data_IF_710275657037
#
_entry.id   IF_710275657037
#
_cell.length_a   1.000
_cell.length_b   1.000
_cell.length_c   1.000
_cell.angle_alpha   90.00
_cell.angle_beta   90.00
_cell.angle_gamma   90.00
#
_symmetry.space_group_name_H-M   'P 1'
#
loop_
_entity.id
_entity.type
_entity.pdbx_description
1 polymer ?
#
# COMPACT_ATOMS: atom_id res chain seq x y z
N UNK A 1 -6.12 25.91 8.70
CA UNK A 1 -5.82 27.37 7.37
C UNK A 1 -5.20 26.79 6.58
N UNK A 2 -5.40 26.99 5.31
CA UNK A 2 -4.96 26.64 3.85
C UNK A 2 -3.93 27.28 3.98
N UNK A 3 -2.92 26.06 3.77
CA UNK A 3 -1.54 26.49 3.65
C UNK A 3 -1.06 26.99 1.95
N UNK A 4 -1.05 28.39 1.93
CA UNK A 4 -0.92 29.33 0.92
C UNK A 4 0.45 29.05 0.54
N UNK A 5 0.95 28.86 -0.48
CA UNK A 5 2.17 28.86 -0.80
C UNK A 5 2.42 29.96 -2.23
N UNK A 6 3.11 31.22 -1.86
CA UNK A 6 3.36 31.91 -3.26
C UNK A 6 4.72 31.96 -3.37
N UNK A 7 5.06 32.84 -4.35
CA UNK A 7 6.05 32.82 -5.09
C UNK A 7 7.54 33.16 -4.15
N UNK A 8 7.17 33.65 -3.38
CA UNK A 8 8.69 34.22 -2.64
C UNK A 8 8.25 33.38 -0.94
N UNK A 9 7.25 32.91 -0.98
CA UNK A 9 7.29 31.87 0.27
C UNK A 9 8.59 30.60 0.57
N UNK A 10 9.32 31.12 1.08
CA UNK A 10 10.42 29.65 2.12
C UNK A 10 10.08 28.40 2.27
N UNK A 11 10.15 27.36 1.44
CA UNK A 11 9.69 25.87 1.90
C UNK A 11 11.28 25.18 1.52
N UNK A 12 10.82 24.29 2.29
CA UNK A 12 11.91 23.19 2.47
C UNK A 12 11.27 22.04 2.04
N UNK A 13 11.35 21.37 1.35
CA UNK A 13 11.22 19.71 0.97
C UNK A 13 12.16 18.52 1.85
N UNK A 14 11.74 18.00 2.76
CA UNK A 14 12.34 16.97 3.45
C UNK A 14 12.58 15.01 3.03
N UNK A 15 13.14 14.98 2.33
CA UNK A 15 12.86 13.54 2.01
C UNK A 15 13.39 14.13 0.03
N UNK A 16 13.68 12.87 -0.51
CA UNK A 16 13.59 13.01 -1.80
C UNK A 16 13.31 11.74 -2.26
N UNK A 17 12.27 10.80 -1.76
CA UNK A 17 11.92 9.69 -2.77
C UNK A 17 10.36 10.19 -3.33
N UNK A 18 9.13 9.40 -4.23
CA UNK A 18 8.60 9.59 -4.46
C UNK A 18 7.94 11.03 -4.63
N UNK A 19 6.85 11.08 -3.19
CA UNK A 19 6.58 12.22 -2.84
C UNK A 19 7.50 13.38 -2.91
N UNK A 20 8.77 13.29 -2.04
CA UNK A 20 9.52 14.40 -2.16
C UNK A 20 9.82 14.82 -3.56
N UNK A 21 10.21 13.90 -4.58
CA UNK A 21 10.42 14.64 -6.01
C UNK A 21 9.25 15.35 -6.54
N UNK A 22 7.34 14.95 -6.37
CA UNK A 22 6.28 15.35 -6.46
C UNK A 22 6.37 16.73 -5.80
N UNK A 23 6.70 16.68 -4.44
CA UNK A 23 6.34 18.28 -3.81
C UNK A 23 7.66 18.86 -4.35
N UNK A 24 8.73 19.06 -4.97
CA UNK A 24 9.25 19.52 -5.40
C UNK A 24 9.19 20.47 -7.14
N UNK A 25 8.99 19.57 -7.88
CA UNK A 25 7.96 19.58 -8.80
C UNK A 25 6.60 20.46 -9.20
N UNK A 26 6.25 19.81 -7.85
CA UNK A 26 4.89 20.95 -7.34
C UNK A 26 5.46 22.30 -7.50
N UNK A 27 6.21 22.73 -6.28
CA UNK A 27 6.24 24.23 -5.77
C UNK A 27 7.11 24.69 -7.03
N UNK A 28 7.56 24.08 -7.85
CA UNK A 28 8.01 25.07 -9.06
C UNK A 28 7.18 25.17 -9.89
N UNK A 29 6.37 24.54 -10.48
CA UNK A 29 5.39 24.51 -11.13
C UNK A 29 4.18 25.93 -10.73
N UNK A 30 4.22 26.04 -9.76
CA UNK A 30 3.49 27.14 -8.63
C UNK A 30 4.63 28.16 -8.75
N UNK A 31 6.11 28.53 -9.18
CA UNK A 31 7.04 29.32 -9.50
C UNK A 31 7.61 29.61 -8.20
N UNK A 32 7.40 29.13 -7.03
CA UNK A 32 8.39 29.00 -6.05
C UNK A 32 9.50 29.33 -5.94
N UNK A 33 10.45 30.29 -5.40
CA UNK A 33 11.67 30.40 -5.50
C UNK A 33 12.55 30.04 -5.21
N UNK A 34 12.22 30.02 -3.76
CA UNK A 34 12.75 29.75 -2.17
C UNK A 34 12.37 28.07 -1.90
N UNK A 35 12.37 27.15 -2.84
CA UNK A 35 12.54 26.00 -2.69
C UNK A 35 13.64 25.53 -1.87
N UNK A 36 13.93 24.54 -1.03
CA UNK A 36 15.21 23.93 -1.19
C UNK A 36 15.07 22.41 -1.27
N UNK A 37 15.78 21.71 -0.95
CA UNK A 37 16.03 20.09 -0.48
C UNK A 37 16.73 19.68 0.69
N UNK A 38 15.76 19.00 1.56
CA UNK A 38 16.97 18.70 2.62
C UNK A 38 16.90 17.00 2.30
N UNK A 39 18.05 16.30 2.76
CA UNK A 39 18.25 14.92 2.53
C UNK A 39 19.55 14.67 2.67
N UNK A 40 19.71 13.33 3.07
CA UNK A 40 21.11 12.68 3.50
C UNK A 40 22.11 13.12 2.43
N UNK A 41 22.27 12.86 1.20
CA UNK A 41 22.68 13.07 0.25
C UNK A 41 22.40 14.14 -1.04
N UNK A 42 23.25 15.16 -1.93
CA UNK A 42 22.56 15.52 -2.82
C UNK A 42 22.28 14.81 -4.01
N UNK A 43 20.94 14.38 -4.35
CA UNK A 43 20.62 13.58 -5.25
C UNK A 43 21.65 14.00 -6.68
N UNK A 44 21.75 13.30 -7.71
CA UNK A 44 22.14 13.19 -9.12
C UNK A 44 21.22 13.98 -10.07
N UNK A 45 19.96 13.72 -9.81
CA UNK A 45 18.71 14.27 -10.59
C UNK A 45 18.16 15.69 -9.97
N UNK A 46 18.94 16.31 -8.95
CA UNK A 46 18.69 17.24 -8.52
C UNK A 46 18.48 18.81 -9.59
N UNK A 47 17.40 19.27 -9.67
CA UNK A 47 17.65 20.76 -10.65
C UNK A 47 18.74 21.98 -9.77
N UNK A 48 19.57 22.31 -10.55
CA UNK A 48 20.48 22.89 -10.29
C UNK A 48 19.89 24.26 -9.52
N UNK A 49 18.63 24.72 -10.06
CA UNK A 49 18.36 25.84 -9.33
C UNK A 49 17.27 25.54 -7.92
N UNK A 50 17.53 23.82 -7.56
CA UNK A 50 16.78 23.96 -6.42
C UNK A 50 18.13 23.59 -5.15
N UNK A 51 17.92 24.54 -3.99
CA UNK A 51 19.08 24.52 -3.66
C UNK A 51 19.06 23.26 -2.85
N UNK A 52 20.30 22.39 -2.35
CA UNK A 52 20.49 21.26 -1.24
C UNK A 52 21.31 21.66 0.11
N UNK A 53 20.68 21.25 1.17
CA UNK A 53 21.18 21.19 2.09
C UNK A 53 20.72 19.73 3.02
N UNK A 54 22.27 19.56 3.48
CA UNK A 54 22.89 18.42 4.24
C UNK A 54 21.68 17.97 5.40
N UNK A 55 20.77 17.13 5.76
CA UNK A 55 19.79 16.55 6.88
C UNK A 55 20.51 16.70 8.58
N UNK A 56 21.47 16.32 8.07
CA UNK A 56 22.41 16.83 9.41
C UNK A 56 22.80 18.40 10.26
N UNK A 57 23.00 19.16 8.73
CA UNK A 57 22.90 20.57 8.94
C UNK A 57 21.67 20.98 9.81
N UNK A 58 21.09 21.41 11.20
CA UNK A 58 19.42 21.37 11.28
C UNK A 58 19.54 23.01 11.42
N UNK A 59 20.88 23.71 11.58
CA UNK A 59 20.49 25.13 11.23
C UNK A 59 20.02 25.30 10.03
N UNK A 60 20.99 25.19 9.35
CA UNK A 60 20.87 25.82 8.14
C UNK A 60 20.11 25.18 7.22
N UNK A 61 18.95 23.76 7.52
CA UNK A 61 17.92 23.37 7.23
C UNK A 61 17.13 24.12 7.50
N UNK A 62 16.52 24.50 8.48
CA UNK A 62 15.27 25.28 8.73
C UNK A 62 15.72 26.95 8.64
N UNK A 63 16.82 27.93 8.51
CA UNK A 63 16.89 28.93 8.36
C UNK A 63 16.28 29.35 7.41
N UNK A 64 15.30 30.49 8.18
CA UNK A 64 14.31 31.58 6.95
C UNK A 64 13.08 30.19 6.66
N UNK A 65 12.89 28.82 6.85
CA UNK A 65 11.97 28.42 6.62
C UNK A 65 10.56 28.73 6.64
N UNK A 66 9.73 29.05 6.55
CA UNK A 66 8.17 29.29 6.52
C UNK A 66 7.48 28.03 6.26
N UNK A 67 7.83 26.85 5.33
CA UNK A 67 7.33 25.72 5.37
C UNK A 67 7.88 24.85 5.30
N UNK A 68 7.61 23.03 6.07
CA UNK A 68 8.60 22.52 5.62
C UNK A 68 7.49 21.19 5.34
N UNK A 69 8.03 20.45 4.03
CA UNK A 69 7.09 19.11 3.28
C UNK A 69 7.92 18.22 3.62
N UNK A 70 7.62 17.38 4.57
CA UNK A 70 8.37 15.85 4.62
C UNK A 70 7.64 14.75 3.79
N UNK A 71 8.68 14.28 3.62
CA UNK A 71 8.21 12.69 3.01
C UNK A 71 7.31 12.00 3.88
N UNK A 72 6.86 11.03 3.56
CA UNK A 72 5.68 10.11 4.41
C UNK A 72 7.10 9.36 5.52
N UNK A 73 8.00 8.35 4.64
CA UNK A 73 8.58 7.60 5.70
C UNK A 73 9.38 8.18 6.65
N UNK A 74 9.33 9.79 7.03
CA UNK A 74 10.04 10.17 8.17
C UNK A 74 9.36 10.60 8.74
N UNK A 75 9.76 9.77 10.32
CA UNK A 75 9.41 9.73 11.64
C UNK A 75 9.08 10.96 12.32
N UNK A 76 8.20 10.78 12.93
CA UNK A 76 7.57 12.25 13.36
C UNK A 76 9.03 12.83 14.66
N UNK A 77 9.79 11.44 15.25
CA UNK A 77 10.44 11.49 15.78
C UNK A 77 12.03 12.58 15.43
N UNK A 78 11.86 12.26 14.39
CA UNK A 78 13.38 12.98 13.69
C UNK A 78 14.04 14.33 14.32
N UNK A 79 14.97 14.27 14.47
CA UNK A 79 15.62 15.73 15.04
C UNK A 79 15.20 16.78 14.51
N UNK A 80 15.21 16.63 13.02
CA UNK A 80 15.14 17.94 12.15
C UNK A 80 13.48 18.44 12.11
N UNK A 81 12.28 17.12 12.31
CA UNK A 81 11.17 17.52 12.42
C UNK A 81 10.93 17.90 14.42
N UNK A 82 11.48 17.78 15.05
CA UNK A 82 11.56 18.31 16.39
C UNK A 82 12.09 19.63 16.34
N UNK A 83 12.91 19.76 15.94
CA UNK A 83 13.63 20.94 15.73
C UNK A 83 12.96 22.09 14.96
N UNK A 84 11.82 21.27 13.61
CA UNK A 84 11.06 22.41 13.14
C UNK A 84 10.12 23.06 14.13
N UNK A 85 9.30 21.98 15.13
CA UNK A 85 8.35 22.01 15.60
C UNK A 85 8.67 23.17 17.16
N UNK A 86 9.42 22.66 16.95
CA UNK A 86 10.37 23.83 18.51
C UNK A 86 10.33 25.34 17.56
N UNK A 87 10.87 25.56 16.69
CA UNK A 87 10.82 27.00 15.61
C UNK A 87 9.56 27.40 15.22
N UNK A 88 8.34 26.64 15.73
CA UNK A 88 7.13 26.99 15.15
C UNK A 88 7.00 26.92 13.65
N UNK A 89 7.48 26.21 13.31
CA UNK A 89 7.21 25.77 11.29
C UNK A 89 6.34 24.36 11.03
N UNK A 90 5.71 25.40 10.38
CA UNK A 90 4.22 24.11 10.24
C UNK A 90 5.17 22.98 8.99
N UNK A 91 5.00 21.67 9.41
CA UNK A 91 5.19 20.81 9.04
C UNK A 91 3.63 20.28 8.03
N UNK A 92 4.08 19.68 6.78
CA UNK A 92 2.82 18.78 6.12
C UNK A 92 3.60 17.86 5.22
N UNK A 93 3.00 17.01 4.73
CA UNK A 93 3.41 16.17 3.27
C UNK A 93 2.93 16.64 2.17
N UNK A 94 3.12 16.07 1.07
CA UNK A 94 2.46 15.81 -0.39
C UNK A 94 1.08 15.39 -0.08
N UNK A 95 1.20 14.38 0.19
CA UNK A 95 -0.53 14.40 0.18
C UNK A 95 -1.17 15.14 1.11
N UNK A 96 -1.23 15.50 2.17
CA UNK A 96 -1.90 16.66 2.72
C UNK A 96 -2.20 18.00 2.12
N UNK A 97 -0.95 18.30 1.51
CA UNK A 97 -1.46 19.47 0.61
C UNK A 97 -2.13 19.28 -0.30
N UNK A 98 -1.73 18.05 -1.27
CA UNK A 98 -2.82 17.56 -2.09
C UNK A 98 -4.62 17.41 -1.27
N UNK A 99 -4.76 16.88 -0.46
CA UNK A 99 -6.01 16.98 0.22
C UNK A 99 -6.67 18.35 0.64
N UNK A 100 -5.84 19.02 1.26
CA UNK A 100 -6.26 20.14 1.44
C UNK A 100 -6.92 21.15 0.05
N UNK A 101 -5.56 20.75 -1.02
CA UNK A 101 -5.88 21.51 -2.18
C UNK A 101 -7.20 21.17 -3.21
N UNK A 102 -7.35 20.23 -3.31
CA UNK A 102 -8.92 19.54 -3.50
C UNK A 102 -10.17 19.44 -2.77
N UNK A 103 -10.34 19.66 -1.31
CA UNK A 103 -10.74 20.23 -0.77
C UNK A 103 -11.48 22.10 -0.81
N UNK A 104 -10.19 22.43 -0.71
CA UNK A 104 -10.62 23.93 -1.02
C UNK A 104 -11.16 24.17 -2.81
N UNK A 105 -10.61 23.27 -3.58
CA UNK A 105 -11.62 23.70 -5.01
C UNK A 105 -12.69 22.95 -4.88
N UNK A 106 -13.40 22.35 -3.71
CA UNK A 106 -14.39 21.23 -4.04
C UNK A 106 -14.37 20.53 -4.69
N UNK A 107 -13.53 19.51 -4.59
CA UNK A 107 -13.69 18.33 -5.32
C UNK A 107 -14.21 17.05 -4.65
N UNK A 108 -14.68 15.94 -5.13
CA UNK A 108 -15.04 15.08 -4.46
C UNK A 108 -13.72 14.03 -4.39
N UNK A 109 -13.64 14.14 -2.94
CA UNK A 109 -12.15 12.80 -3.00
C UNK A 109 -13.01 11.81 -1.90
N UNK A 110 -12.45 10.67 -2.05
CA UNK A 110 -12.60 9.26 -1.93
C UNK A 110 -10.88 8.49 -1.25
N UNK A 111 -11.05 8.96 0.07
CA UNK A 111 -9.52 8.06 0.79
C UNK A 111 -9.74 6.80 1.22
N UNK A 112 -8.98 6.07 0.99
CA UNK A 112 -9.04 5.01 1.45
C UNK A 112 -7.69 4.22 2.23
N UNK A 113 -8.08 3.21 3.44
CA UNK A 113 -7.04 3.25 4.61
C UNK A 113 -7.39 1.99 5.30
N UNK A 114 -6.31 1.30 6.12
CA UNK A 114 -6.46 0.16 6.88
C UNK A 114 -5.48 -0.51 6.54
N UNK A 115 -4.98 -1.56 7.16
CA UNK A 115 -3.80 -1.93 7.45
C UNK A 115 -3.65 -3.10 6.11
N UNK A 116 -4.88 -3.67 5.83
CA UNK A 116 -5.15 -4.50 4.44
C UNK A 116 -5.97 -4.49 3.91
N UNK A 117 -5.95 -4.53 2.83
CA UNK A 117 -7.30 -4.41 1.49
C UNK A 117 -7.19 -3.17 0.94
N UNK A 118 -6.54 -1.84 1.03
CA UNK A 118 -6.48 -0.38 0.50
C UNK A 118 -6.51 -0.45 -1.07
N UNK A 119 -5.06 -1.07 -1.58
CA UNK A 119 -5.09 -1.32 -2.44
C UNK A 119 -6.19 -1.92 -3.58
N UNK A 120 -6.69 -3.01 -3.33
CA UNK A 120 -7.87 -3.55 -3.80
C UNK A 120 -9.08 -2.78 -3.65
N UNK A 121 -9.38 -2.34 -2.28
CA UNK A 121 -10.73 -1.55 -2.34
C UNK A 121 -10.83 -0.41 -3.17
N UNK A 122 -9.26 0.44 -3.16
CA UNK A 122 -9.28 2.23 -4.17
C UNK A 122 -9.72 1.78 -5.69
N UNK A 123 -8.73 0.48 -6.33
CA UNK A 123 -9.15 -0.22 -7.47
C UNK A 123 -10.37 -0.84 -7.93
N UNK A 124 -11.09 -1.50 -7.06
CA UNK A 124 -12.87 -1.71 -7.19
C UNK A 124 -13.49 -0.37 -7.36
N UNK A 125 -12.93 0.54 -6.41
CA UNK A 125 -13.87 1.65 -6.08
C UNK A 125 -14.06 2.64 -7.63
N UNK A 126 -12.30 2.74 -7.96
CA UNK A 126 -11.73 3.36 -9.15
C UNK A 126 -12.76 2.87 -10.28
N UNK A 127 -12.37 1.68 -10.50
CA UNK A 127 -13.20 0.51 -11.95
C UNK A 127 -14.97 0.41 -11.92
N UNK A 128 -15.24 0.79 -10.25
CA UNK A 128 -16.92 0.77 -10.73
C UNK A 128 -17.59 2.14 -10.87
N UNK A 129 -16.49 2.99 -10.35
CA UNK A 129 -17.16 4.64 -10.79
C UNK A 129 -16.59 4.77 -12.82
N UNK A 130 -15.60 3.86 -12.45
CA UNK A 130 -15.46 4.08 -14.50
C UNK A 130 -16.75 3.08 -15.40
N UNK A 131 -17.02 1.97 -14.80
CA UNK A 131 -17.71 1.30 -15.30
C UNK A 131 -19.34 1.86 -15.41
N UNK A 132 -19.55 2.63 -14.32
CA UNK A 132 -20.40 3.89 -14.16
C UNK A 132 -20.84 5.14 -15.04
N UNK A 133 -19.63 4.94 -15.77
CA UNK A 133 -19.15 6.25 -16.57
C UNK A 133 -18.98 7.72 -15.78
N UNK A 134 -18.42 7.42 -14.30
CA UNK A 134 -18.17 8.37 -13.78
C UNK A 134 -16.74 9.10 -13.70
N UNK A 135 -16.24 10.36 -14.55
CA UNK A 135 -15.11 10.44 -14.74
C UNK A 135 -14.00 10.20 -13.26
N UNK A 136 -13.12 9.36 -13.61
CA UNK A 136 -12.38 8.94 -12.11
C UNK A 136 -10.71 8.90 -12.04
N UNK A 137 -10.03 9.17 -11.19
CA UNK A 137 -8.89 9.23 -11.18
C UNK A 137 -7.97 8.46 -10.14
N UNK A 138 -7.16 7.31 -10.18
CA UNK A 138 -7.11 6.95 -8.99
C UNK A 138 -5.18 7.22 -9.18
N UNK A 139 -4.88 7.58 -7.31
CA UNK A 139 -3.42 7.91 -7.35
C UNK A 139 -3.91 7.47 -5.46
N UNK A 140 -1.88 8.26 -5.32
CA UNK A 140 -2.03 8.01 -3.84
C UNK A 140 -0.36 7.17 -3.51
N UNK A 141 -0.67 6.25 -2.81
CA UNK A 141 -0.03 4.82 -2.39
C UNK A 141 0.30 4.00 -3.27
N UNK A 142 -0.59 4.00 -4.43
CA UNK A 142 -0.46 3.19 -5.67
C UNK A 142 -0.53 4.45 -7.08
N UNK A 143 -0.08 4.16 -7.73
CA UNK A 143 -0.24 4.24 -9.53
C UNK A 143 0.43 6.13 -8.79
N UNK A 144 -0.20 7.00 -9.30
CA UNK A 144 0.44 8.30 -9.52
C UNK A 144 0.67 8.96 -8.18
N UNK A 145 2.01 10.07 -7.48
CA UNK A 145 1.64 10.40 -6.69
C UNK A 145 0.50 11.33 -6.83
N UNK A 146 -0.52 11.50 -5.45
CA UNK A 146 -1.62 12.54 -6.21
C UNK A 146 -1.29 14.07 -6.26
N UNK A 147 -0.07 14.62 -5.35
CA UNK A 147 0.53 16.01 -6.05
C UNK A 147 0.61 16.05 -7.73
N UNK A 148 1.42 14.98 -7.68
CA UNK A 148 1.29 15.20 -9.63
C UNK A 148 -0.10 15.67 -10.73
N UNK A 149 -1.04 15.02 -9.84
CA UNK A 149 -2.05 14.96 -10.54
C UNK A 149 -3.24 16.67 -10.40
N UNK A 150 -2.69 17.14 -9.16
CA UNK A 150 -3.46 18.44 -8.42
C UNK A 150 -4.22 19.17 -9.59
N UNK A 151 -3.40 19.85 -10.40
CA UNK A 151 -4.03 20.88 -11.14
C UNK A 151 -4.81 20.19 -12.38
N UNK A 152 -4.61 18.82 -12.34
CA UNK A 152 -5.64 18.55 -13.89
C UNK A 152 -6.93 18.61 -13.16
N UNK A 153 -6.69 17.58 -12.10
CA UNK A 153 -7.89 16.76 -11.55
C UNK A 153 -8.86 18.42 -10.54
N UNK A 154 -8.26 19.50 -10.42
CA UNK A 154 -8.74 20.79 -10.40
C UNK A 154 -9.64 20.66 -11.41
N UNK A 155 -8.89 21.35 -12.56
CA UNK A 155 -9.18 21.58 -14.17
C UNK A 155 -10.55 20.95 -14.18
N UNK A 156 -10.01 19.53 -14.28
CA UNK A 156 -11.50 18.45 -14.61
C UNK A 156 -12.59 17.69 -13.83
N UNK A 157 -12.39 18.12 -12.37
CA UNK A 157 -13.32 17.48 -11.65
C UNK A 157 -13.73 16.32 -11.81
N UNK A 158 -13.05 14.80 -11.68
CA UNK A 158 -13.32 13.98 -11.85
C UNK A 158 -13.49 13.53 -10.44
N UNK A 159 -13.62 12.53 -10.36
CA UNK A 159 -14.06 11.58 -8.63
C UNK A 159 -12.88 11.14 -8.50
N UNK A 160 -12.23 11.74 -7.41
CA UNK A 160 -10.48 11.36 -7.23
C UNK A 160 -10.69 10.42 -5.91
N UNK A 161 -10.16 8.93 -6.35
CA UNK A 161 -9.81 7.77 -5.64
C UNK A 161 -8.51 7.74 -4.84
N UNK A 162 -8.19 8.27 -3.70
CA UNK A 162 -6.50 7.90 -3.01
C UNK A 162 -6.65 6.78 -2.14
N UNK A 163 -5.43 5.81 -2.13
CA UNK A 163 -4.59 5.49 -1.46
C UNK A 163 -3.99 6.05 -0.53
N UNK A 164 -4.13 5.39 0.67
CA UNK A 164 -3.33 6.24 2.31
C UNK A 164 -2.68 5.28 2.61
N UNK A 165 -1.74 5.55 3.10
CA UNK A 165 -0.72 4.55 3.80
C UNK A 165 -0.96 5.18 5.59
N UNK A 166 -0.82 4.66 6.36
CA UNK A 166 -0.65 5.24 7.48
C UNK A 166 0.40 6.30 7.84
N UNK A 167 1.54 6.19 7.17
CA UNK A 167 2.32 7.50 7.07
C UNK A 167 1.88 8.84 6.56
N UNK A 168 0.79 8.28 5.75
CA UNK A 168 0.39 9.48 4.67
C UNK A 168 -0.52 9.95 5.63
N UNK A 169 -1.48 9.60 6.39
CA UNK A 169 -2.62 9.77 7.22
C UNK A 169 -2.16 10.44 8.57
N UNK A 170 -1.16 10.68 8.75
CA UNK A 170 -0.45 10.71 10.15
C UNK A 170 -0.49 12.57 9.65
N UNK A 171 -0.16 13.07 8.50
CA UNK A 171 -0.05 14.59 8.50
C UNK A 171 -1.42 15.26 8.16
N UNK A 172 -2.05 14.36 7.89
CA UNK A 172 -3.48 15.27 7.30
C UNK A 172 -4.13 15.70 8.35
N UNK A 173 -4.50 17.28 7.92
CA UNK A 173 -5.16 18.67 8.86
C UNK A 173 -6.51 18.17 8.40
N UNK A 174 -7.15 17.81 7.18
CA UNK A 174 -8.28 17.84 6.60
C UNK A 174 -8.30 16.19 6.17
N UNK A 175 -9.81 15.72 6.59
CA UNK A 175 -9.90 14.94 6.02
C UNK A 175 -11.01 14.72 4.98
N UNK A 176 -10.61 13.68 4.02
CA UNK A 176 -11.59 13.67 2.36
C UNK A 176 -12.98 13.16 2.34
N UNK A 177 -13.95 13.86 1.61
CA UNK A 177 -15.19 14.25 1.36
C UNK A 177 -15.71 12.71 2.00
N UNK A 178 -15.15 11.33 1.28
CA UNK A 178 -15.46 10.11 1.77
C UNK A 178 -13.75 9.12 2.44
N UNK A 179 -14.45 8.88 3.39
CA UNK A 179 -13.35 7.98 4.05
C UNK A 179 -13.53 6.24 4.36
N UNK A 180 -12.54 5.68 3.60
CA UNK A 180 -13.06 4.33 3.66
C UNK A 180 -12.04 3.57 4.86
N UNK A 181 -12.50 2.81 5.57
CA UNK A 181 -11.44 2.50 6.30
C UNK A 181 -11.59 0.53 6.57
N UNK A 182 -10.53 -0.29 5.95
CA UNK A 182 -10.80 -1.35 5.87
C UNK A 182 -10.73 -2.48 6.79
N UNK A 183 -9.57 -2.21 7.00
CA UNK A 183 -9.40 -3.15 8.55
C UNK A 183 -8.41 -2.43 9.70
N UNK A 184 -7.83 -2.84 10.65
CA UNK A 184 -7.01 -2.58 11.56
C UNK A 184 -6.51 -3.78 12.14
N UNK A 185 -4.75 -3.67 12.30
CA UNK A 185 -4.05 -4.58 13.47
C UNK A 185 -2.75 -3.84 13.24
N UNK A 186 -1.67 -4.46 14.05
CA UNK A 186 -0.86 -3.84 14.08
C UNK A 186 0.20 -4.32 13.50
N UNK A 187 0.77 -2.89 12.43
CA UNK A 187 1.85 -2.85 11.65
C UNK A 187 2.81 -1.63 11.77
N UNK A 188 3.88 -1.34 11.25
CA UNK A 188 4.80 -0.03 11.55
C UNK A 188 4.83 0.42 12.86
N UNK A 189 5.41 -0.75 13.64
CA UNK A 189 5.34 0.08 14.99
C UNK A 189 6.95 0.62 15.67
N UNK A 190 7.61 0.38 14.73
CA UNK A 190 9.11 1.25 14.70
C UNK A 190 8.51 2.48 14.41
N UNK A 191 8.09 2.99 14.01
CA UNK A 191 7.72 4.11 13.36
C UNK A 191 6.61 4.65 13.79
N UNK A 192 5.61 4.09 14.19
CA UNK A 192 5.32 5.05 14.60
C UNK A 192 4.84 4.92 16.31
N UNK A 193 5.78 4.34 17.20
CA UNK A 193 6.28 4.36 18.53
C UNK A 193 5.41 3.25 19.37
N UNK A 194 4.01 2.79 18.51
CA UNK A 194 3.18 1.59 19.59
C UNK A 194 2.22 1.92 18.47
N UNK A 195 1.35 0.36 18.91
CA UNK A 195 0.06 0.23 18.21
C UNK A 195 -1.05 1.11 18.61
N UNK A 196 -1.34 1.94 19.53
CA UNK A 196 -2.59 3.26 19.60
C UNK A 196 -1.92 4.46 19.04
N UNK A 197 -0.84 5.33 18.84
CA UNK A 197 -0.29 5.70 17.66
C UNK A 197 -0.65 5.44 16.38
N UNK A 198 -0.50 4.14 16.11
CA UNK A 198 -1.00 3.48 14.48
C UNK A 198 -2.02 3.69 13.83
N UNK A 199 -2.61 2.96 15.30
CA UNK A 199 -4.12 3.33 14.80
C UNK A 199 -4.96 4.61 14.89
N UNK A 200 -4.57 5.13 15.57
CA UNK A 200 -4.87 7.20 15.39
C UNK A 200 -4.48 7.55 14.15
N UNK A 201 -3.01 6.94 13.52
CA UNK A 201 -2.48 7.43 12.61
C UNK A 201 -3.32 7.49 11.12
N UNK A 202 -4.06 6.39 11.12
CA UNK A 202 -5.06 5.63 10.58
C UNK A 202 -6.28 6.49 10.67
N UNK A 203 -7.03 6.00 11.15
CA UNK A 203 -8.49 6.99 12.12
C UNK A 203 -8.64 8.50 11.76
N UNK A 204 -6.99 9.14 11.70
CA UNK A 204 -7.19 10.51 11.02
C UNK A 204 -7.74 10.97 10.22
N UNK A 205 -7.84 9.93 9.28
CA UNK A 205 -8.92 10.26 7.66
C UNK A 205 -10.24 10.76 7.96
N UNK A 206 -10.66 10.28 9.22
CA UNK A 206 -12.02 9.64 9.52
C UNK A 206 -12.12 11.20 10.74
N UNK A 207 -11.93 11.50 11.45
CA UNK A 207 -11.05 12.17 12.59
C UNK A 207 -10.93 13.61 12.00
N UNK A 208 -10.43 13.62 11.18
CA UNK A 208 -10.64 15.59 10.60
C UNK A 208 -11.38 15.36 9.43
N UNK A 209 -12.32 14.68 9.42
CA UNK A 209 -13.74 15.11 8.43
C UNK A 209 -14.57 16.53 9.10
N UNK A 210 -15.65 16.31 8.26
CA UNK A 210 -16.93 17.60 8.33
C UNK A 210 -17.90 16.64 8.75
N UNK A 211 -18.68 17.44 9.35
CA UNK A 211 -20.53 16.68 9.67
C UNK A 211 -21.32 16.40 8.47
N UNK A 212 -20.55 16.89 7.13
CA UNK A 212 -20.90 16.96 5.95
C UNK A 212 -20.56 15.53 5.08
N UNK A 213 -19.41 15.46 5.41
CA UNK A 213 -18.77 13.90 4.81
C UNK A 213 -19.27 12.45 5.30
N UNK A 214 -18.70 11.58 4.97
CA UNK A 214 -18.76 9.95 5.06
C UNK A 214 -17.59 9.55 5.47
N UNK A 215 -17.96 8.61 6.34
CA UNK A 215 -16.88 7.46 6.87
C UNK A 215 -17.59 6.17 6.71
N UNK A 216 -17.03 5.16 5.18
CA UNK A 216 -17.17 4.17 5.32
C UNK A 216 -15.85 3.03 6.16
N UNK A 217 -17.19 2.21 6.35
CA UNK A 217 -15.90 1.14 7.52
C UNK A 217 -16.08 -0.16 8.04
N UNK A 218 -15.40 -1.37 7.91
CA UNK A 218 -15.27 -2.11 8.06
C UNK A 218 -16.47 -3.03 9.77
N UNK A 219 -17.09 -2.97 9.92
CA UNK A 219 -18.06 -3.39 11.08
C UNK A 219 -17.67 -4.74 11.44
N UNK A 220 -17.39 -6.18 10.71
CA UNK A 220 -17.01 -6.72 11.01
C UNK A 220 -15.63 -6.75 11.76
N UNK A 221 -14.84 -6.09 11.92
CA UNK A 221 -13.41 -5.90 12.25
C UNK A 221 -13.63 -5.29 13.80
N UNK A 222 -12.97 -6.18 14.85
CA UNK A 222 -13.13 -6.17 16.04
C UNK A 222 -12.49 -4.44 16.85
N UNK A 223 -11.65 -4.14 15.91
CA UNK A 223 -10.52 -2.90 16.30
C UNK A 223 -11.67 -1.66 15.75
N UNK A 224 -12.00 -1.57 14.67
CA UNK A 224 -12.83 -0.53 14.53
C UNK A 224 -13.77 -0.09 15.22
N UNK A 225 -14.92 -1.65 15.38
CA UNK A 225 -15.78 -1.98 16.30
C UNK A 225 -15.88 -0.87 17.45
N UNK A 226 -14.60 -1.24 18.42
CA UNK A 226 -14.35 -0.77 19.08
C UNK A 226 -13.92 0.33 19.19
N UNK A 227 -14.03 1.06 18.18
CA UNK A 227 -13.33 2.86 18.23
C UNK A 227 -14.45 3.44 17.57
N UNK A 228 -15.19 3.07 17.11
CA UNK A 228 -16.14 3.71 16.19
C UNK A 228 -17.61 4.86 17.60
N UNK A 229 -18.14 5.94 17.27
CA UNK A 229 -17.33 6.55 16.53
C UNK A 229 -15.92 7.46 15.86
N UNK A 230 -15.47 7.44 14.87
CA UNK A 230 -14.30 8.02 14.62
C UNK A 230 -13.64 9.16 14.21
N UNK A 231 -14.98 10.09 14.15
CA UNK A 231 -15.08 11.69 14.05
C UNK A 231 -16.45 11.79 13.88
N UNK A 232 -17.23 13.61 12.83
CA UNK A 232 -18.16 13.88 12.99
C UNK A 232 -18.76 13.57 11.93
N UNK A 233 -18.14 13.30 10.73
CA UNK A 233 -18.60 12.73 9.59
C UNK A 233 -19.67 11.88 10.03
N UNK A 234 -20.87 11.30 8.81
CA UNK A 234 -21.99 10.02 8.88
C UNK A 234 -21.07 9.00 8.74
N UNK A 235 -21.55 7.96 9.46
CA UNK A 235 -20.74 6.41 9.72
C UNK A 235 -21.73 5.71 8.93
N UNK A 236 -21.14 5.08 7.96
CA UNK A 236 -21.56 3.93 7.27
C UNK A 236 -20.91 2.83 7.42
N UNK A 237 -21.41 1.73 7.96
CA UNK A 237 -20.87 0.48 8.50
C UNK A 237 -21.26 -0.39 7.68
N UNK A 238 -19.95 -1.38 6.89
CA UNK A 238 -20.31 -2.49 5.96
C UNK A 238 -19.95 -3.61 6.55
N UNK A 239 -20.37 -4.97 6.09
CA UNK A 239 -19.74 -6.03 5.79
C UNK A 239 -20.60 -7.06 6.33
N UNK A 240 -21.49 -6.65 7.70
CA UNK A 240 -22.58 -6.95 8.42
C UNK A 240 -23.91 -7.74 7.13
N UNK A 241 -24.58 -8.41 7.05
CA UNK A 241 -25.60 -8.86 6.48
C UNK A 241 -25.38 -9.49 5.12
N UNK A 242 -26.31 -9.11 4.19
CA UNK A 242 -26.22 -9.90 3.29
C UNK A 242 -25.53 -8.80 2.37
N UNK A 243 -24.76 -9.35 1.45
CA UNK A 243 -23.87 -8.29 0.14
C UNK A 243 -25.26 -7.66 -0.94
N UNK A 244 -25.40 -6.97 -0.93
CA UNK A 244 -26.63 -5.72 -1.94
C UNK A 244 -25.40 -6.10 -3.44
N UNK A 245 -24.77 -6.97 -3.85
CA UNK A 245 -24.30 -7.53 -5.26
C UNK A 245 -24.12 -9.34 -5.28
N UNK A 246 -24.02 -9.94 -6.14
CA UNK A 246 -23.69 -10.93 -6.59
C UNK A 246 -22.09 -11.51 -6.88
N UNK A 247 -21.87 -11.95 -5.78
CA UNK A 247 -20.03 -12.70 -6.26
C UNK A 247 -19.90 -13.72 -6.81
N UNK A 248 -20.99 -14.33 -7.43
CA UNK A 248 -20.84 -15.53 -8.34
C UNK A 248 -19.57 -15.75 -9.50
N UNK A 249 -19.74 -14.77 -9.94
CA UNK A 249 -18.64 -14.45 -11.30
C UNK A 249 -16.82 -13.68 -10.45
N UNK A 250 -16.82 -13.12 -9.05
CA UNK A 250 -16.16 -12.88 -8.70
C UNK A 250 -14.64 -13.70 -8.93
N UNK A 251 -13.59 -12.90 -9.59
CA UNK A 251 -12.50 -13.67 -10.32
C UNK A 251 -11.39 -13.40 -8.74
N UNK A 252 -11.67 -12.40 -7.88
CA UNK A 252 -10.73 -12.13 -6.85
C UNK A 252 -11.34 -13.43 -5.27
N UNK A 253 -10.61 -13.80 -4.86
CA UNK A 253 -10.49 -15.04 -4.43
C UNK A 253 -10.16 -14.58 -2.88
N UNK A 254 -11.27 -15.18 -1.92
CA UNK A 254 -11.34 -15.22 -0.49
C UNK A 254 -11.78 -14.31 0.17
N UNK A 255 -12.45 -14.88 1.19
CA UNK A 255 -13.88 -13.71 2.42
C UNK A 255 -13.69 -12.04 2.59
N UNK A 256 -11.99 -12.11 2.49
CA UNK A 256 -11.41 -10.66 2.66
C UNK A 256 -11.67 -9.58 0.99
N UNK A 257 -11.91 -10.02 -0.03
CA UNK A 257 -12.00 -9.75 -1.29
C UNK A 257 -13.14 -9.46 -1.26
N UNK A 258 -14.53 -10.38 -0.50
CA UNK A 258 -15.83 -10.05 -0.46
C UNK A 258 -16.00 -8.51 0.35
N UNK A 259 -15.48 -8.21 1.15
CA UNK A 259 -15.10 -6.85 1.96
C UNK A 259 -14.56 -6.06 1.24
N UNK A 260 -13.47 -6.23 0.62
CA UNK A 260 -13.09 -5.44 0.07
C UNK A 260 -14.40 -4.62 -1.07
N UNK A 261 -14.90 -5.39 -1.70
CA UNK A 261 -15.67 -4.82 -2.63
C UNK A 261 -17.48 -4.59 -2.08
N UNK A 262 -17.55 -5.13 -1.05
CA UNK A 262 -18.48 -4.40 -0.05
C UNK A 262 -18.02 -2.71 0.46
N UNK A 263 -16.92 -2.37 0.67
CA UNK A 263 -16.11 -1.12 0.98
C UNK A 263 -16.64 -0.14 -0.47
N UNK A 264 -16.15 -1.28 -1.25
CA UNK A 264 -15.88 -0.23 -3.05
C UNK A 264 -17.45 0.09 -3.08
N UNK A 265 -18.66 -0.92 -3.54
CA UNK A 265 -19.64 -0.25 -3.26
C UNK A 265 -20.48 0.54 -2.52
N UNK A 266 -20.07 0.20 -1.38
CA UNK A 266 -20.56 1.54 -0.51
C UNK A 266 -20.06 2.75 -0.70
N UNK A 267 -18.54 2.95 -1.37
CA UNK A 267 -18.24 4.10 -1.53
C UNK A 267 -19.00 5.00 -2.50
N UNK A 268 -18.76 3.76 -4.11
CA UNK A 268 -19.06 3.71 -5.37
C UNK A 268 -20.33 4.49 -5.41
N UNK A 269 -21.87 4.17 -4.20
CA UNK A 269 -22.82 4.41 -4.67
C UNK A 269 -23.13 5.56 -4.73
N UNK A 270 -22.53 5.88 -3.63
CA UNK A 270 -22.42 7.78 -2.98
C UNK A 270 -22.03 8.59 -4.18
N UNK A 271 -21.80 8.80 -4.98
CA UNK A 271 -21.72 8.73 -6.32
C UNK A 271 -22.56 8.63 -7.64
N UNK A 272 -23.47 7.33 -7.44
CA UNK A 272 -24.71 6.82 -8.54
C UNK A 272 -24.25 5.52 -9.29
N UNK A 273 -23.03 4.73 -9.01
CA UNK A 273 -22.51 3.62 -9.09
C UNK A 273 -23.59 2.14 -8.73
N UNK A 274 -24.00 1.68 -9.30
CA UNK A 274 -24.98 0.88 -8.56
C UNK A 274 -24.35 -0.72 -8.67
N UNK A 275 -24.87 -1.61 -8.06
CA UNK A 275 -24.63 -2.91 -7.84
C UNK A 275 -24.03 -3.84 -9.10
N UNK A 276 -24.55 -3.85 -10.11
CA UNK A 276 -24.36 -4.31 -11.70
C UNK A 276 -23.16 -3.39 -12.19
N UNK A 277 -22.81 -2.22 -11.86
CA UNK A 277 -21.50 -2.07 -12.27
C UNK A 277 -20.15 -2.76 -11.46
N UNK A 278 -20.47 -2.82 -10.21
CA UNK A 278 -19.34 -3.34 -9.51
C UNK A 278 -19.60 -4.91 -10.05
N UNK A 279 -20.74 -5.91 -9.89
CA UNK A 279 -20.63 -7.12 -10.75
C UNK A 279 -19.70 -7.24 -12.07
N UNK A 280 -20.10 -6.37 -12.71
CA UNK A 280 -19.18 -6.63 -14.33
C UNK A 280 -17.71 -6.21 -13.65
N UNK A 281 -17.38 -5.18 -13.04
CA UNK A 281 -15.76 -5.53 -12.53
C UNK A 281 -15.62 -6.57 -11.74
N UNK A 282 -16.07 -7.17 -10.80
CA UNK A 282 -15.49 -8.58 -10.42
C UNK A 282 -15.34 -9.53 -10.91
N UNK A 283 -16.47 -9.52 -12.26
CA UNK A 283 -16.44 -10.63 -13.45
C UNK A 283 -15.13 -10.30 -13.94
N UNK A 284 -14.79 -9.52 -14.35
CA UNK A 284 -13.38 -8.77 -15.67
C UNK A 284 -12.15 -8.90 -14.78
N UNK A 285 -12.31 -8.13 -13.22
CA UNK A 285 -10.91 -7.62 -12.65
C UNK A 285 -9.95 -9.38 -11.70
N UNK A 286 -9.02 -9.51 -12.42
CA UNK A 286 -8.46 -10.79 -11.80
C UNK A 286 -7.60 -10.44 -10.39
N UNK A 287 -7.69 -8.83 -10.16
CA UNK A 287 -6.59 -8.59 -8.91
C UNK A 287 -5.74 -7.73 -9.59
N UNK A 288 -5.15 -7.49 -8.10
CA UNK A 288 -3.82 -6.70 -8.96
C UNK A 288 -2.29 -7.50 -9.01
N UNK A 289 -1.69 -6.70 -9.98
CA UNK A 289 -0.28 -7.66 -10.14
C UNK A 289 0.45 -7.97 -9.36
N UNK A 290 1.43 -8.68 -9.10
CA UNK A 290 2.11 -9.44 -8.10
C UNK A 290 1.06 -9.21 -6.67
N UNK A 291 0.09 -9.48 -6.35
CA UNK A 291 -0.77 -10.04 -5.64
C UNK A 291 -2.20 -10.84 -5.46
N UNK A 292 -1.60 -11.64 -5.10
CA UNK A 292 -2.15 -13.57 -5.45
C UNK A 292 -2.69 -13.47 -6.79
N UNK A 293 -1.59 -12.85 -7.77
CA UNK A 293 -1.77 -12.80 -9.04
C UNK A 293 -2.10 -14.45 -9.68
N UNK A 294 -3.12 -14.69 -10.54
CA UNK A 294 -3.36 -15.84 -10.95
C UNK A 294 -2.67 -15.87 -12.15
N UNK A 295 -1.23 -15.99 -12.42
CA UNK A 295 -0.61 -16.34 -14.57
C UNK A 295 -1.63 -17.15 -15.65
N UNK A 296 -2.11 -18.04 -14.53
CA UNK A 296 -2.78 -19.08 -15.79
C UNK A 296 -2.11 -20.53 -15.83
N UNK A 297 -1.81 -21.23 -16.59
CA UNK A 297 -1.70 -22.69 -16.39
C UNK A 297 -0.18 -22.80 -17.14
N UNK A 298 0.85 -23.36 -16.78
CA UNK A 298 1.98 -23.27 -17.80
C UNK A 298 2.59 -24.68 -17.27
N UNK A 299 3.01 -25.51 -18.25
CA UNK A 299 3.51 -26.81 -18.21
C UNK A 299 2.34 -27.47 -17.10
N UNK A 300 1.34 -28.11 -17.44
CA UNK A 300 0.11 -28.47 -16.53
C UNK A 300 -0.07 -27.99 -15.23
N UNK A 301 0.58 -26.91 -14.49
CA UNK A 301 0.90 -26.02 -13.53
C UNK A 301 0.15 -24.70 -13.53
N UNK A 302 -0.63 -24.28 -12.74
CA UNK A 302 -1.18 -23.39 -11.88
C UNK A 302 -0.48 -22.27 -11.31
N UNK A 303 0.24 -21.28 -11.82
CA UNK A 303 0.83 -20.17 -11.20
C UNK A 303 0.19 -19.46 -10.68
N UNK A 304 1.28 -19.13 -9.43
CA UNK A 304 0.28 -17.74 -8.52
C UNK A 304 1.44 -16.96 -8.12
N UNK A 305 1.22 -15.51 -8.55
CA UNK A 305 2.46 -14.80 -8.26
C UNK A 305 2.32 -13.39 -7.24
N UNK A 306 2.46 -13.66 -5.84
CA UNK A 306 2.58 -12.49 -4.86
C UNK A 306 3.81 -12.29 -4.19
N UNK A 307 4.28 -11.28 -5.81
CA UNK A 307 5.73 -10.73 -4.77
C UNK A 307 5.33 -9.67 -4.09
N UNK A 308 4.53 -9.12 -3.87
CA UNK A 308 4.23 -8.10 -3.00
C UNK A 308 4.10 -8.42 -1.31
N UNK A 309 4.57 -9.51 -0.97
CA UNK A 309 4.53 -10.43 0.18
C UNK A 309 5.65 -10.25 0.77
N UNK A 310 5.86 -9.26 1.52
CA UNK A 310 7.54 -8.86 1.63
C UNK A 310 7.40 -9.25 3.33
N UNK A 311 6.59 -9.98 3.96
CA UNK A 311 6.65 -10.24 5.23
C UNK A 311 6.09 -12.01 5.47
N UNK A 312 6.35 -12.72 6.83
CA UNK A 312 6.01 -13.85 6.81
C UNK A 312 4.20 -13.82 7.01
N UNK A 313 3.88 -12.92 7.65
CA UNK A 313 2.28 -12.97 7.83
C UNK A 313 1.50 -12.55 6.63
N UNK A 314 1.80 -11.61 5.43
CA UNK A 314 1.67 -12.09 4.03
C UNK A 314 1.67 -13.14 3.21
N UNK A 315 2.82 -14.22 3.65
CA UNK A 315 2.54 -15.44 2.65
C UNK A 315 1.87 -16.28 3.55
N UNK A 316 1.38 -16.55 4.89
CA UNK A 316 0.84 -17.36 5.31
C UNK A 316 -0.89 -16.63 5.12
N UNK A 317 -1.15 -15.46 4.76
CA UNK A 317 -2.40 -14.95 4.02
C UNK A 317 -3.01 -16.03 2.82
N UNK A 318 -1.37 -15.39 1.41
CA UNK A 318 -1.26 -16.03 0.63
C UNK A 318 -1.83 -17.75 0.48
N UNK A 319 -1.13 -18.24 1.37
CA UNK A 319 -1.38 -19.98 1.55
C UNK A 319 -2.53 -19.77 1.89
N UNK A 320 -3.31 -19.35 3.09
CA UNK A 320 -4.81 -19.93 3.71
C UNK A 320 -5.93 -19.51 1.96
N UNK A 321 -5.78 -18.42 1.67
CA UNK A 321 -6.31 -18.52 0.57
C UNK A 321 -6.40 -19.41 -0.48
N UNK A 322 -5.60 -20.39 -0.63
CA UNK A 322 -5.33 -21.79 -1.21
C UNK A 322 -5.82 -22.55 -0.50
N UNK A 323 -6.11 -22.26 0.37
CA UNK A 323 -6.20 -23.62 1.40
C UNK A 323 -5.11 -24.68 0.94
N UNK A 324 -5.59 -25.89 0.41
CA UNK A 324 -5.06 -27.41 -0.27
C UNK A 324 -4.59 -27.36 -1.56
N UNK A 325 -4.60 -26.96 -2.18
CA UNK A 325 -4.44 -26.42 -3.61
C UNK A 325 -2.78 -26.11 -3.92
N UNK A 326 -2.28 -25.44 -2.95
CA UNK A 326 -0.79 -25.08 -2.79
C UNK A 326 -0.13 -26.51 -3.04
N UNK A 327 0.64 -27.34 -3.52
CA UNK A 327 1.66 -28.29 -3.30
C UNK A 327 3.31 -27.93 -3.79
N UNK A 328 3.15 -26.68 -4.49
CA UNK A 328 4.75 -25.89 -3.68
C UNK A 328 4.60 -24.79 -3.55
N UNK A 329 5.76 -23.69 -2.89
CA UNK A 329 5.59 -22.73 -2.35
C UNK A 329 7.22 -22.44 -2.90
N UNK A 330 6.95 -21.08 -2.94
CA UNK A 330 8.24 -20.40 -3.88
C UNK A 330 8.69 -19.26 -2.33
N UNK A 331 9.89 -19.02 -1.86
CA UNK A 331 9.54 -18.16 -0.76
C UNK A 331 11.03 -17.87 -0.60
N UNK A 332 11.49 -16.48 0.16
CA UNK A 332 12.82 -16.05 0.37
C UNK A 332 13.00 -14.86 -0.60
N UNK A 333 13.99 -14.09 -0.25
CA UNK A 333 14.39 -12.65 -0.10
C UNK A 333 15.39 -12.10 0.44
N UNK A 334 15.30 -10.84 0.88
CA UNK A 334 16.47 -10.24 1.87
C UNK A 334 15.83 -10.40 2.93
N UNK A 335 16.97 -10.87 4.12
CA UNK A 335 16.93 -11.10 5.53
C UNK A 335 16.89 -10.00 6.40
N UNK A 336 15.82 -9.76 7.15
CA UNK A 336 15.81 -8.53 7.88
C UNK A 336 15.75 -8.76 9.38
N UNK A 337 15.80 -10.05 9.57
CA UNK A 337 15.82 -10.57 10.93
C UNK A 337 14.06 -11.10 11.28
N UNK A 338 13.44 -11.07 10.56
CA UNK A 338 12.12 -11.59 10.48
C UNK A 338 11.75 -13.14 11.33
N UNK A 339 10.60 -12.99 11.94
CA UNK A 339 10.80 -14.17 12.50
C UNK A 339 9.97 -15.17 11.68
N UNK A 340 10.50 -16.18 10.99
CA UNK A 340 9.67 -16.88 10.02
C UNK A 340 8.92 -18.08 10.75
N UNK A 341 8.96 -18.44 12.01
CA UNK A 341 8.12 -19.64 12.42
C UNK A 341 6.76 -19.30 12.75
N UNK A 342 6.24 -18.58 12.50
CA UNK A 342 4.60 -18.38 11.96
C UNK A 342 4.34 -19.54 10.55
N UNK A 343 4.80 -18.69 9.58
CA UNK A 343 5.58 -19.03 8.05
C UNK A 343 5.85 -20.36 8.10
N UNK A 344 6.77 -21.05 8.87
CA UNK A 344 7.33 -22.41 8.91
C UNK A 344 6.26 -23.30 9.87
N UNK A 345 4.97 -22.93 10.96
CA UNK A 345 3.84 -23.67 10.91
C UNK A 345 2.85 -23.80 9.95
N UNK A 346 3.04 -23.10 9.33
CA UNK A 346 1.79 -22.47 8.05
C UNK A 346 2.53 -23.92 7.14
N UNK A 347 3.69 -23.95 6.88
CA UNK A 347 3.77 -24.74 5.85
C UNK A 347 4.02 -26.11 6.35
N UNK A 348 4.19 -26.08 7.40
CA UNK A 348 4.07 -27.89 8.18
C UNK A 348 2.75 -28.36 7.92
N UNK A 349 1.93 -27.32 8.47
CA UNK A 349 0.56 -28.02 8.65
C UNK A 349 0.07 -27.83 7.46
N UNK A 350 0.85 -27.64 6.23
CA UNK A 350 -0.29 -28.36 5.19
C UNK A 350 0.53 -29.37 4.43
N UNK A 351 1.15 -29.62 4.81
CA UNK A 351 2.02 -30.73 4.58
C UNK A 351 2.61 -30.84 2.84
N UNK A 352 3.61 -29.91 2.68
CA UNK A 352 3.59 -29.37 1.61
C UNK A 352 4.90 -30.19 0.68
N UNK A 353 4.40 -30.94 -0.79
CA UNK A 353 5.69 -31.35 -0.74
C UNK A 353 6.77 -31.02 -1.57
N UNK A 354 7.22 -29.42 -1.82
CA UNK A 354 7.50 -28.77 -2.09
C UNK A 354 7.81 -27.24 -1.79
N UNK A 355 9.17 -27.36 -0.90
CA UNK A 355 9.66 -25.90 -0.46
C UNK A 355 10.51 -25.60 -0.92
N UNK A 356 10.38 -24.49 -1.83
CA UNK A 356 12.16 -23.51 -2.78
C UNK A 356 12.13 -22.25 -1.84
N UNK A 357 13.60 -21.81 -1.58
CA UNK A 357 13.80 -21.20 -1.18
C UNK A 357 14.91 -20.42 -1.62
N UNK A 358 14.58 -18.88 -1.43
CA UNK A 358 15.42 -18.14 -2.57
C UNK A 358 16.19 -17.26 -1.04
N UNK A 359 18.10 -17.09 -1.81
CA UNK A 359 18.71 -16.60 -0.99
C UNK A 359 18.45 -14.95 -0.82
N UNK A 360 18.79 -14.61 0.02
CA UNK A 360 19.45 -14.85 1.12
C UNK A 360 18.79 -15.16 2.70
N UNK A 361 17.43 -14.94 2.85
CA UNK A 361 16.56 -15.14 3.35
C UNK A 361 15.76 -16.87 3.61
N UNK A 362 15.82 -17.42 2.31
CA UNK A 362 15.84 -18.73 2.31
C UNK A 362 16.26 -19.69 3.42
N UNK A 363 18.05 -19.71 3.62
CA UNK A 363 18.07 -20.38 4.62
C UNK A 363 17.85 -19.77 6.04
N UNK A 364 17.40 -18.66 6.79
CA UNK A 364 16.46 -18.48 7.78
C UNK A 364 14.91 -18.98 7.57
N UNK A 365 14.81 -19.53 6.95
CA UNK A 365 13.13 -19.91 6.88
C UNK A 365 13.63 -21.68 6.94
N UNK A 366 14.56 -22.30 6.46
CA UNK A 366 14.80 -23.35 6.09
C UNK A 366 15.42 -23.65 7.71
N UNK A 367 15.84 -23.19 8.47
CA UNK A 367 16.25 -23.08 9.74
C UNK A 367 14.99 -23.13 10.94
N UNK A 368 13.76 -22.26 10.01
CA UNK A 368 12.68 -22.57 11.27
C UNK A 368 12.02 -23.95 10.52
N UNK A 369 12.01 -24.08 9.88
CA UNK A 369 11.41 -25.53 9.50
C UNK A 369 11.52 -26.43 9.77
N UNK A 370 13.21 -26.69 9.52
CA UNK A 370 14.03 -27.89 10.25
C UNK A 370 14.03 -28.13 11.76
N UNK A 371 13.97 -26.73 12.49
CA UNK A 371 13.47 -26.69 14.21
C UNK A 371 12.26 -26.64 14.09
N UNK A 372 11.19 -26.99 13.86
CA UNK A 372 10.07 -27.18 13.63
C UNK A 372 9.74 -29.00 13.41
N UNK A 373 9.98 -29.09 12.07
CA UNK A 373 9.63 -30.48 11.58
C UNK A 373 11.01 -30.66 10.80
N UNK A 374 12.04 -31.66 10.61
CA UNK A 374 12.77 -32.30 10.31
C UNK A 374 12.32 -32.77 9.13
N UNK A 375 11.17 -33.78 8.96
CA UNK A 375 10.93 -33.82 7.45
C UNK A 375 10.53 -32.99 6.74
N UNK A 376 9.92 -32.07 7.34
CA UNK A 376 9.87 -30.75 6.98
C UNK A 376 10.57 -29.83 5.84
N UNK A 377 11.68 -29.76 6.62
CA UNK A 377 13.10 -29.41 6.63
C UNK A 377 13.79 -30.42 4.96
N UNK A 378 13.52 -31.53 5.33
CA UNK A 378 13.78 -32.37 4.57
C UNK A 378 13.67 -31.92 2.92
N UNK A 379 12.50 -31.33 2.53
CA UNK A 379 11.51 -31.44 1.47
C UNK A 379 11.90 -29.72 1.19
N UNK A 380 12.49 -29.11 1.95
CA UNK A 380 12.71 -27.58 1.59
C UNK A 380 14.03 -27.91 0.22
N UNK A 381 14.05 -26.84 -0.48
CA UNK A 381 15.58 -26.41 -1.59
C UNK A 381 16.08 -25.40 -1.24
N UNK A 382 17.07 -25.01 -0.77
CA UNK A 382 17.76 -23.63 -1.61
C UNK A 382 18.20 -24.00 -2.70
N UNK A 383 17.97 -22.47 -3.60
CA UNK A 383 18.25 -22.44 -4.89
C UNK A 383 19.15 -20.92 -4.96
N UNK A 384 19.75 -20.94 -6.16
CA UNK A 384 20.67 -19.82 -6.13
C UNK A 384 19.61 -18.36 -6.73
N UNK A 385 18.97 -18.88 -7.69
CA UNK A 385 18.25 -17.01 -7.92
C UNK A 385 16.58 -17.99 -8.68
N UNK A 386 15.90 -16.73 -8.64
CA UNK A 386 14.56 -17.13 -9.29
C UNK A 386 14.13 -18.23 -10.10
N UNK A 387 14.76 -17.78 -11.35
CA UNK A 387 15.14 -18.38 -12.80
C UNK A 387 15.25 -19.99 -11.86
N UNK A 388 16.09 -20.67 -11.42
CA UNK A 388 16.16 -21.93 -11.03
C UNK A 388 15.36 -22.54 -9.99
N UNK A 389 14.62 -21.65 -9.40
CA UNK A 389 13.33 -21.48 -8.51
C UNK A 389 12.37 -21.98 -9.33
N UNK A 390 11.97 -21.29 -10.46
CA UNK A 390 10.90 -21.14 -11.20
C UNK A 390 11.02 -22.78 -11.89
N UNK A 391 12.13 -22.96 -13.02
CA UNK A 391 12.48 -24.35 -13.44
C UNK A 391 12.24 -25.64 -12.54
N UNK A 392 12.79 -25.65 -11.19
CA UNK A 392 12.69 -26.38 -9.94
C UNK A 392 11.35 -27.10 -9.78
N UNK A 393 10.63 -25.47 -9.64
CA UNK A 393 9.37 -25.80 -9.33
C UNK A 393 8.55 -26.74 -10.33
N UNK A 394 9.00 -26.53 -11.69
CA UNK A 394 8.37 -26.31 -13.06
C UNK A 394 8.50 -28.15 -13.01
N UNK A 395 9.82 -28.84 -12.77
CA UNK A 395 10.15 -30.19 -12.36
C UNK A 395 9.57 -30.75 -11.56
N UNK A 396 9.29 -30.24 -10.27
CA UNK A 396 9.11 -31.40 -8.89
C UNK A 396 7.44 -30.93 -8.96
N UNK A 397 6.85 -29.82 -8.97
CA UNK A 397 5.10 -29.64 -8.73
C UNK A 397 4.41 -30.54 -9.04
N UNK A 398 3.75 -31.54 -8.39
CA UNK A 398 2.65 -32.46 -8.89
C UNK A 398 1.77 -31.77 -10.39
N UNK A 399 1.80 -32.74 -11.19
CA UNK A 399 0.67 -31.67 -12.42
C UNK A 399 -0.71 -31.65 -12.00
N UNK A 400 -1.66 -30.40 -12.10
CA UNK A 400 -2.79 -30.51 -11.60
C UNK A 400 -3.10 -28.99 -10.69
N UNK A 401 -1.17 -29.47 -10.29
CA UNK A 401 -1.47 -28.63 -9.05
C UNK A 401 -0.94 -26.97 -8.81
N UNK A 402 -0.90 -26.52 -7.82
CA UNK A 402 -0.91 -24.99 -7.75
C UNK A 402 0.71 -24.89 -7.01
N UNK A 403 1.62 -23.74 -8.08
CA UNK A 403 2.82 -22.91 -7.37
C UNK A 403 2.37 -21.90 -7.11
N UNK A 404 2.95 -21.69 -5.98
CA UNK A 404 2.67 -20.14 -5.04
C UNK A 404 3.64 -19.56 -4.76
N UNK A 405 4.08 -18.47 -6.11
CA UNK A 405 5.42 -17.46 -5.22
C UNK A 405 4.64 -16.74 -4.49
N UNK A 406 5.68 -16.69 -3.15
CA UNK A 406 4.95 -15.62 -2.18
C UNK A 406 6.59 -15.42 -1.12
N UNK A 407 7.29 -14.82 -1.23
CA UNK A 407 8.24 -14.71 -1.10
C UNK A 407 8.63 -14.69 0.84
N UNK A 408 7.55 -13.96 1.48
CA UNK A 408 7.75 -13.42 2.76
C UNK A 408 8.80 -13.00 3.01
N UNK A 409 9.57 -11.81 1.82
CA UNK A 409 10.88 -10.94 2.52
C UNK A 409 10.77 -9.93 1.29
N UNK A 410 11.54 -9.03 1.69
CA UNK A 410 11.86 -7.42 0.73
C UNK A 410 12.66 -7.91 -0.55
N UNK A 411 12.34 -7.88 -1.65
CA UNK A 411 12.92 -7.82 -2.75
C UNK A 411 14.63 -7.32 -3.09
N UNK A 412 14.63 -6.16 -1.87
CA UNK A 412 16.05 -4.96 -2.08
C UNK A 412 17.54 -5.61 -2.07
N UNK A 413 18.03 -5.64 -2.88
CA UNK A 413 19.82 -5.97 -3.24
C UNK A 413 19.30 -6.80 -4.47
N UNK A 414 18.43 -7.51 -4.67
CA UNK A 414 18.26 -8.19 -5.85
C UNK A 414 17.70 -7.84 -6.92
N UNK A 415 16.41 -6.89 -6.29
CA UNK A 415 15.57 -6.59 -7.57
C UNK A 415 15.61 -4.80 -7.09
N UNK A 416 14.88 -3.99 -7.87
CA UNK A 416 14.69 -3.14 -7.26
C UNK A 416 14.19 -2.57 -6.34
N UNK A 417 12.45 -3.36 -6.98
CA UNK A 417 11.21 -3.16 -6.09
C UNK A 417 10.94 -4.93 -6.13
N UNK A 418 9.74 -5.04 -5.44
CA UNK A 418 8.72 -6.06 -5.30
C UNK A 418 7.71 -6.34 -7.06
N UNK A 419 7.96 -5.46 -7.82
CA UNK A 419 6.96 -5.27 -9.13
C UNK A 419 8.35 -5.65 -10.04
N UNK A 420 9.28 -5.44 -9.85
CA UNK A 420 10.42 -5.89 -10.77
C UNK A 420 10.46 -7.18 -10.91
N UNK A 421 10.53 -7.87 -9.42
CA UNK A 421 10.71 -9.44 -8.87
C UNK A 421 9.31 -10.37 -9.60
N UNK A 422 8.45 -9.69 -9.27
CA UNK A 422 7.15 -10.31 -9.58
C UNK A 422 6.95 -10.06 -11.41
N UNK A 423 7.56 -9.18 -12.04
CA UNK A 423 7.45 -8.72 -13.14
C UNK A 423 8.34 -10.29 -13.91
N UNK A 424 9.51 -10.01 -13.47
CA UNK A 424 10.47 -11.31 -13.49
C UNK A 424 10.36 -12.72 -13.47
N UNK A 425 9.62 -12.92 -12.12
CA UNK A 425 8.77 -14.23 -12.11
C UNK A 425 7.62 -14.39 -13.13
N UNK A 426 6.71 -13.63 -13.78
CA UNK A 426 5.87 -13.79 -14.58
C UNK A 426 6.69 -14.46 -16.19
N UNK A 427 7.49 -13.36 -16.36
CA UNK A 427 8.25 -13.89 -17.69
C UNK A 427 9.05 -15.39 -17.59
N UNK A 428 9.11 -15.42 -16.21
CA UNK A 428 10.55 -17.14 -16.44
C UNK A 428 8.74 -17.56 -16.32
N UNK A 429 7.96 -17.90 -15.85
CA UNK A 429 6.97 -18.80 -15.62
C UNK A 429 6.33 -18.71 -17.29
N UNK A 430 6.45 -17.60 -17.84
CA UNK A 430 5.84 -17.47 -19.47
C UNK A 430 6.44 -18.12 -20.40
N UNK A 431 7.99 -18.15 -19.85
CA UNK A 431 8.65 -19.13 -20.97
C UNK A 431 8.89 -20.13 -20.93
N UNK A 432 8.00 -21.00 -19.49
CA UNK A 432 7.89 -22.51 -19.35
C UNK A 432 7.78 -23.27 -20.88
#
# INVERSE_FOLDING_TARGET
MTTSIGTDTSVAVFGYGIEGRSAVSWLRRLGCRQARLISSERPADLERNIAWIAADDLDGALSGVELLIKSPGIKPSHPLILAAMAAGIPTTSATALFVERADTAGLAVIGVTGSKGKSTTATLIAKTLEAASIPTVLVGNIGRCALDVVEDVVSHRPVIVVELSSYQTHDLTIGPSVAVITRLFPEHLDWHGGIEPYYASKLKIAATQCEGDVTIWNATDPELARRAPFGPARHVPYGLGPAAFSDTHMKLRGPHNRLNARAALCAASIFGALPSHLEGVLAAFPGLPHRIEDLGIFCGLRWINDSIATAPEAAVAALDAFGGEVKTYIGGGTDRGFDFAPLARALVSRDLPNVILLPPGGPSLLAALVALDPKAGARARVVSDLAEAVALAARLAPRGSTVLFSPASPSYGVFKNFEERGDMFRMLVQGL
#
